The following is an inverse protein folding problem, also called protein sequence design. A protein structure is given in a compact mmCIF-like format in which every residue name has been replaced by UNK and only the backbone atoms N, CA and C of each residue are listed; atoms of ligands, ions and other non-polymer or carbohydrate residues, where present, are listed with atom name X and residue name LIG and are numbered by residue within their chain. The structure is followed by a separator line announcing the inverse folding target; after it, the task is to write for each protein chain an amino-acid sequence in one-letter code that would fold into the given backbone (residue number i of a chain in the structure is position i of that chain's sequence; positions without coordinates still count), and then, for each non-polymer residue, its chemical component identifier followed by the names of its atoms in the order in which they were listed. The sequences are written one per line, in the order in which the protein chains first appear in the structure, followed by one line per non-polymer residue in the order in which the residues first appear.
data_IF_919906576201
#
_entry.id   IF_919906576201
#
_cell.length_a   1.000
_cell.length_b   1.000
_cell.length_c   1.000
_cell.angle_alpha   90.00
_cell.angle_beta   90.00
_cell.angle_gamma   90.00
#
_symmetry.space_group_name_H-M   'P 1'
#
loop_
_entity.id
_entity.type
_entity.pdbx_description
1 polymer ?
#
# COMPACT_ATOMS: atom_id res chain seq x y z
N UNK A 1 -37.86 38.68 -5.81
CA UNK A 1 -36.79 39.15 -4.95
C UNK A 1 -35.43 38.27 -5.96
N UNK A 2 -34.75 39.44 -7.24
CA UNK A 2 -34.18 38.79 -7.89
C UNK A 2 -32.57 39.02 -7.06
N UNK A 3 -32.36 37.86 -6.32
CA UNK A 3 -30.64 38.15 -5.71
C UNK A 3 -29.41 37.97 -6.94
N UNK A 4 -28.83 39.34 -7.22
CA UNK A 4 -28.23 39.20 -8.48
C UNK A 4 -26.47 37.98 -7.89
N UNK A 5 -25.82 37.62 -8.72
CA UNK A 5 -25.07 36.45 -8.78
C UNK A 5 -23.88 36.75 -7.35
N UNK A 6 -23.46 38.21 -7.34
CA UNK A 6 -22.59 39.01 -6.74
C UNK A 6 -23.57 38.64 -4.98
N UNK A 7 -24.38 39.00 -4.94
CA UNK A 7 -24.90 39.18 -3.75
C UNK A 7 -25.14 37.75 -3.12
N UNK A 8 -25.37 36.90 -3.85
CA UNK A 8 -25.31 35.31 -3.16
C UNK A 8 -24.37 34.86 -3.06
N UNK A 9 -23.06 35.56 -3.91
CA UNK A 9 -21.20 35.15 -3.22
C UNK A 9 -21.33 35.67 -1.69
N UNK A 10 -21.38 36.96 -1.59
CA UNK A 10 -21.37 37.89 -0.59
C UNK A 10 -21.79 37.19 0.65
N UNK A 11 -23.00 36.83 0.53
CA UNK A 11 -24.35 36.08 1.68
C UNK A 11 -23.35 35.14 1.77
N UNK A 12 -23.32 33.56 0.74
CA UNK A 12 -22.61 32.82 1.11
C UNK A 12 -21.31 32.57 1.69
N UNK A 13 -20.33 33.80 1.18
CA UNK A 13 -19.20 33.54 1.99
C UNK A 13 -18.89 34.48 3.30
N UNK A 14 -20.37 34.84 3.22
CA UNK A 14 -20.49 35.52 4.80
C UNK A 14 -20.79 33.88 6.30
N UNK A 15 -22.11 33.38 5.70
CA UNK A 15 -22.54 32.58 6.60
C UNK A 15 -21.19 31.66 7.07
N UNK A 16 -20.18 30.98 5.67
CA UNK A 16 -18.86 30.27 5.51
C UNK A 16 -18.13 30.82 6.78
N UNK A 17 -17.82 32.57 7.05
CA UNK A 17 -16.99 32.29 7.86
C UNK A 17 -17.99 32.67 9.25
N UNK A 18 -19.23 33.06 9.70
CA UNK A 18 -19.49 32.56 10.82
C UNK A 18 -19.46 31.10 11.11
N UNK A 19 -20.04 30.16 10.52
CA UNK A 19 -19.93 28.48 11.08
C UNK A 19 -18.46 28.44 10.88
N UNK A 20 -17.06 28.56 10.06
CA UNK A 20 -15.92 28.37 10.34
C UNK A 20 -15.58 28.13 11.75
N UNK A 21 -16.11 28.42 12.68
CA UNK A 21 -15.84 28.47 14.79
C UNK A 21 -16.33 27.14 15.14
N UNK A 22 -17.00 26.54 14.15
CA UNK A 22 -17.95 25.12 14.51
C UNK A 22 -16.92 24.08 14.03
N UNK A 23 -16.37 24.39 12.90
CA UNK A 23 -15.73 23.20 12.25
C UNK A 23 -14.65 22.23 12.57
N UNK A 24 -14.29 22.56 13.82
CA UNK A 24 -13.43 21.45 14.42
C UNK A 24 -13.50 20.86 14.65
N UNK A 25 -14.52 20.00 14.65
CA UNK A 25 -14.96 18.04 14.71
C UNK A 25 -14.53 17.47 13.04
N UNK A 26 -13.98 16.47 13.32
CA UNK A 26 -12.87 15.69 13.54
C UNK A 26 -11.92 15.68 11.86
N UNK A 27 -10.89 16.38 12.67
CA UNK A 27 -10.00 15.77 12.38
C UNK A 27 -9.23 14.35 13.00
N UNK A 28 -9.70 13.18 12.85
CA UNK A 28 -9.33 12.42 13.87
C UNK A 28 -8.06 12.26 12.91
N UNK A 29 -6.92 12.20 13.68
CA UNK A 29 -5.82 11.96 13.22
C UNK A 29 -5.92 10.57 13.91
N UNK A 30 -5.60 9.48 12.71
CA UNK A 30 -5.56 8.23 12.63
C UNK A 30 -4.49 8.13 13.14
N UNK A 31 -4.17 7.54 14.69
CA UNK A 31 -3.25 7.35 15.01
C UNK A 31 -2.55 5.66 14.83
N UNK A 32 -2.01 5.89 13.65
CA UNK A 32 -1.61 4.49 12.97
C UNK A 32 0.05 3.97 13.70
N UNK A 33 -0.03 3.64 15.02
CA UNK A 33 0.91 2.91 16.45
C UNK A 33 1.62 1.73 14.88
N UNK A 34 2.25 2.08 13.94
CA UNK A 34 2.82 1.26 13.12
C UNK A 34 3.10 1.69 11.49
N UNK A 35 4.07 1.15 11.01
CA UNK A 35 4.54 2.38 9.71
C UNK A 35 3.22 0.88 8.72
N UNK A 36 2.69 1.97 7.93
CA UNK A 36 2.10 1.08 6.36
C UNK A 36 2.83 1.53 5.30
N UNK A 37 3.09 0.06 4.70
CA UNK A 37 3.72 0.15 3.24
C UNK A 37 2.47 0.06 2.44
N UNK A 38 3.29 1.15 1.68
CA UNK A 38 2.26 1.48 -0.44
C UNK A 38 3.49 1.24 -1.14
N UNK A 39 2.90 1.41 -2.31
CA UNK A 39 4.32 1.30 -3.54
C UNK A 39 3.05 1.83 -4.70
N UNK A 40 3.42 3.05 -4.88
CA UNK A 40 3.04 3.87 -6.25
C UNK A 40 3.57 3.69 -7.32
N UNK A 41 3.18 3.80 -8.19
CA UNK A 41 3.41 3.16 -9.77
C UNK A 41 2.98 4.48 -10.69
N UNK A 42 3.77 5.49 -10.68
CA UNK A 42 2.97 6.27 -12.30
C UNK A 42 3.20 5.91 -13.40
N UNK A 43 1.74 5.15 -13.98
CA UNK A 43 1.44 4.86 -14.95
C UNK A 43 1.74 6.58 -16.40
N UNK A 44 2.00 7.27 -16.18
CA UNK A 44 1.98 8.25 -17.51
C UNK A 44 3.68 8.64 -17.36
N UNK A 45 4.50 8.07 -16.23
CA UNK A 45 5.99 7.71 -16.76
C UNK A 45 6.57 6.78 -17.10
N UNK A 46 5.85 5.45 -17.24
CA UNK A 46 6.12 4.27 -17.51
C UNK A 46 5.89 3.76 -18.95
N UNK A 47 7.59 3.79 -19.36
CA UNK A 47 7.68 3.51 -20.70
C UNK A 47 7.38 2.24 -21.17
N UNK A 48 7.24 0.97 -20.21
CA UNK A 48 7.16 -0.85 -20.82
C UNK A 48 8.54 -0.91 -20.47
N UNK A 49 9.33 -0.84 -20.54
CA UNK A 49 11.11 -1.50 -20.41
C UNK A 49 11.24 -2.63 -19.58
N UNK A 50 10.18 -2.96 -19.23
CA UNK A 50 10.31 -3.89 -18.65
C UNK A 50 11.23 -4.78 -17.10
N UNK A 51 12.24 -3.42 -17.07
CA UNK A 51 13.25 -3.85 -15.87
C UNK A 51 12.44 -4.42 -14.84
N UNK A 52 11.37 -3.37 -14.38
CA UNK A 52 10.61 -3.93 -12.82
C UNK A 52 10.93 -5.50 -13.25
N UNK A 53 10.11 -5.83 -13.86
CA UNK A 53 9.89 -7.23 -13.86
C UNK A 53 11.07 -8.73 -13.65
N UNK A 54 12.26 -7.86 -14.89
CA UNK A 54 13.40 -8.77 -14.63
C UNK A 54 13.84 -8.54 -13.14
N UNK A 55 14.15 -7.45 -12.70
CA UNK A 55 14.88 -7.07 -11.06
C UNK A 55 13.78 -7.96 -10.27
N UNK A 56 12.40 -8.52 -10.42
CA UNK A 56 10.94 -8.46 -9.15
C UNK A 56 12.05 -10.75 -9.69
N UNK A 57 12.65 -11.15 -10.85
CA UNK A 57 12.75 -12.39 -10.93
C UNK A 57 13.94 -12.37 -10.19
N UNK A 58 14.95 -11.51 -10.77
CA UNK A 58 16.66 -11.87 -9.90
C UNK A 58 16.42 -11.83 -8.36
N UNK A 59 15.92 -10.89 -7.99
CA UNK A 59 15.69 -10.78 -6.28
C UNK A 59 14.87 -12.31 -5.96
N UNK A 60 14.10 -12.43 -6.31
CA UNK A 60 12.82 -13.43 -5.63
C UNK A 60 13.15 -14.87 -6.21
N UNK A 61 14.27 -15.17 -7.15
CA UNK A 61 14.72 -16.28 -8.22
C UNK A 61 13.31 -16.76 -8.38
N UNK A 62 12.79 -16.28 -9.16
CA UNK A 62 11.28 -16.77 -9.53
C UNK A 62 11.40 -17.47 -10.93
N UNK A 63 10.43 -18.33 -10.90
CA UNK A 63 10.99 -19.55 -12.03
C UNK A 63 10.56 -19.41 -13.56
N UNK A 64 10.87 -20.24 -14.45
CA UNK A 64 10.42 -20.19 -15.65
C UNK A 64 9.00 -20.69 -16.01
N UNK A 65 8.45 -19.50 -16.82
CA UNK A 65 6.30 -19.95 -16.74
C UNK A 65 5.51 -19.83 -15.89
N UNK A 66 6.27 -19.04 -14.67
CA UNK A 66 5.54 -17.82 -14.14
C UNK A 66 6.11 -16.79 -13.89
N UNK A 67 5.41 -15.37 -13.11
CA UNK A 67 5.52 -14.04 -13.07
C UNK A 67 4.85 -13.32 -11.41
N UNK A 68 5.72 -12.75 -11.43
CA UNK A 68 5.16 -11.98 -10.30
C UNK A 68 4.93 -10.78 -10.41
N UNK A 69 4.95 -9.82 -11.21
CA UNK A 69 4.70 -8.95 -11.90
C UNK A 69 4.81 -9.16 -13.01
N UNK A 70 3.72 -8.23 -13.66
CA UNK A 70 3.86 -7.74 -15.19
C UNK A 70 3.15 -6.54 -15.83
N UNK A 71 4.26 -6.16 -16.80
CA UNK A 71 3.68 -5.01 -17.43
C UNK A 71 3.05 -5.12 -18.68
N UNK A 72 1.53 -4.71 -18.52
CA UNK A 72 0.61 -5.03 -19.83
C UNK A 72 0.39 -4.00 -20.67
N UNK A 73 0.34 -3.52 -21.86
CA UNK A 73 0.49 -2.54 -22.91
C UNK A 73 -1.27 -2.66 -22.73
N UNK A 74 -1.72 -1.74 -23.04
CA UNK A 74 -2.91 -1.52 -23.34
C UNK A 74 -2.56 -1.10 -25.02
N UNK A 75 -4.28 -1.18 -25.61
CA UNK A 75 -4.76 -1.18 -27.03
C UNK A 75 -4.30 0.36 -27.42
N UNK A 76 -3.61 0.47 -28.74
CA UNK A 76 -3.61 2.38 -29.21
C UNK A 76 -4.83 2.58 -29.35
N UNK A 77 -4.77 4.04 -28.11
CA UNK A 77 -5.45 4.77 -28.23
C UNK A 77 -5.45 6.36 -29.22
N UNK A 78 -6.50 6.68 -29.69
CA UNK A 78 -6.33 7.65 -31.10
C UNK A 78 -6.36 7.76 -32.51
N UNK A 79 -6.26 8.55 -33.21
CA UNK A 79 -5.79 8.28 -34.70
C UNK A 79 -4.80 8.34 -35.05
N UNK A 80 -4.21 8.17 -35.86
CA UNK A 80 -3.19 8.56 -36.80
C UNK A 80 -3.12 10.12 -37.02
N UNK A 81 -2.36 10.96 -37.19
CA UNK A 81 -0.80 10.34 -36.43
C UNK A 81 -0.76 10.17 -34.80
N UNK A 82 -1.53 10.95 -34.06
CA UNK A 82 -1.46 11.13 -32.67
C UNK A 82 -1.72 9.76 -31.65
N UNK A 83 -1.33 8.66 -32.23
CA UNK A 83 -1.59 7.54 -31.19
C UNK A 83 -0.87 7.40 -30.05
N UNK A 84 -1.29 6.90 -29.02
CA UNK A 84 -0.75 6.56 -27.57
C UNK A 84 -0.85 5.05 -27.03
N UNK A 85 0.01 5.31 -25.95
CA UNK A 85 -0.08 3.62 -25.68
C UNK A 85 -0.07 3.78 -23.98
N UNK A 86 -0.53 3.07 -22.75
CA UNK A 86 -0.72 3.21 -22.00
C UNK A 86 -0.11 1.74 -21.35
N UNK A 87 0.56 1.82 -20.30
CA UNK A 87 1.24 1.10 -19.53
C UNK A 87 1.12 0.83 -18.06
N UNK A 88 0.48 -0.45 -17.97
CA UNK A 88 -0.17 -0.97 -16.87
C UNK A 88 0.42 -2.27 -15.93
N UNK A 89 1.24 -1.67 -14.82
CA UNK A 89 1.60 -2.48 -14.00
C UNK A 89 1.15 -3.32 -13.19
N UNK A 90 0.91 -4.84 -13.46
CA UNK A 90 -0.10 -5.64 -12.92
C UNK A 90 0.82 -6.31 -11.79
N UNK A 91 0.55 -6.46 -10.39
CA UNK A 91 0.91 -7.12 -9.47
C UNK A 91 0.19 -7.28 -8.27
N UNK A 92 -0.07 -8.38 -7.36
CA UNK A 92 -0.28 -7.96 -5.56
C UNK A 92 -0.02 -6.87 -5.05
N UNK A 93 -1.31 -6.25 -5.01
CA UNK A 93 -1.62 -4.64 -4.52
C UNK A 93 -1.62 -4.82 -2.82
N UNK A 94 -1.24 -5.73 -2.57
CA UNK A 94 -1.15 -6.01 -0.56
C UNK A 94 -2.42 -5.22 -0.26
N UNK A 95 -3.54 -5.47 -0.63
CA UNK A 95 -5.36 -4.72 0.15
C UNK A 95 -4.58 -5.08 1.29
N UNK A 96 -5.23 -3.92 2.20
CA UNK A 96 -5.50 -3.94 3.63
C UNK A 96 -6.85 -4.74 4.19
N UNK A 97 -7.53 -5.60 3.32
CA UNK A 97 -8.70 -6.07 3.36
C UNK A 97 -8.13 -7.13 2.18
N UNK A 98 -7.69 -8.34 2.34
CA UNK A 98 -7.64 -9.37 1.25
C UNK A 98 -8.41 -10.58 0.92
N UNK A 99 -8.80 -11.00 0.12
CA UNK A 99 -9.83 -11.91 0.15
C UNK A 99 -9.26 -13.11 0.11
N UNK A 100 -8.17 -13.37 -0.90
CA UNK A 100 -6.47 -13.78 -1.05
C UNK A 100 -6.40 -14.79 0.43
N UNK A 101 -6.73 -13.86 1.68
CA UNK A 101 -6.56 -13.99 2.67
C UNK A 101 -8.00 -14.73 3.48
N UNK A 102 -8.72 -14.41 3.12
CA UNK A 102 -9.98 -15.01 3.69
C UNK A 102 -10.51 -16.24 3.52
N UNK A 103 -10.27 -16.46 2.16
CA UNK A 103 -10.65 -18.21 1.52
C UNK A 103 -9.67 -18.73 1.70
N UNK A 104 -8.18 -18.52 2.03
CA UNK A 104 -7.48 -19.73 2.48
C UNK A 104 -7.63 -21.12 3.38
N UNK A 105 -7.65 -22.30 3.14
CA UNK A 105 -8.29 -22.76 3.98
C UNK A 105 -7.25 -23.59 5.00
N UNK A 106 -6.21 -23.13 4.70
CA UNK A 106 -4.70 -23.96 5.21
C UNK A 106 -4.55 -22.58 6.01
N UNK A 107 -4.64 -21.38 6.21
CA UNK A 107 -4.24 -20.30 6.73
C UNK A 107 -2.59 -20.47 6.24
N UNK A 108 -2.08 -20.62 5.15
CA UNK A 108 -0.64 -20.41 5.07
C UNK A 108 -0.90 -18.51 4.07
N UNK A 109 -1.81 -18.50 3.88
CA UNK A 109 -2.12 -16.60 3.72
C UNK A 109 -2.28 -15.77 4.65
N UNK A 110 -1.84 -14.95 5.14
CA UNK A 110 -1.55 -14.46 6.26
C UNK A 110 -1.30 -12.78 6.33
N UNK A 111 -2.32 -11.69 6.56
CA UNK A 111 -1.42 -10.47 6.52
C UNK A 111 -0.64 -10.22 7.92
N UNK A 112 0.45 -9.23 7.36
CA UNK A 112 1.71 -8.95 8.36
C UNK A 112 1.04 -8.29 9.39
N UNK A 113 1.25 -8.45 10.53
CA UNK A 113 0.79 -7.75 11.61
C UNK A 113 1.30 -6.69 12.45
N UNK A 114 0.99 -5.82 11.45
CA UNK A 114 1.00 -4.02 11.77
C UNK A 114 -0.48 -3.47 11.30
N UNK A 115 -0.85 -3.59 10.40
CA UNK A 115 -1.56 -3.25 9.92
C UNK A 115 -3.32 -3.24 10.32
N UNK A 116 -3.81 -2.67 10.51
CA UNK A 116 -5.23 -2.26 11.46
C UNK A 116 -6.12 -3.19 11.33
N UNK A 117 -6.07 -4.07 10.83
CA UNK A 117 -6.56 -5.21 10.06
C UNK A 117 -6.65 -6.39 11.04
N UNK A 118 -4.91 -6.61 11.57
CA UNK A 118 -4.44 -8.20 12.33
C UNK A 118 -5.71 -8.29 13.69
N UNK A 119 -6.54 -7.30 14.06
CA UNK A 119 -7.53 -7.43 15.03
C UNK A 119 -8.93 -6.93 14.66
N UNK A 120 -8.94 -8.04 13.72
CA UNK A 120 -11.27 -8.54 13.58
C UNK A 120 -10.82 -10.07 14.03
N UNK A 121 -11.43 -9.70 15.01
CA UNK A 121 -12.74 -11.08 15.34
C UNK A 121 -12.90 -11.77 14.33
N UNK A 122 -13.13 -12.96 14.99
CA UNK A 122 -13.03 -14.07 14.54
C UNK A 122 -14.68 -13.97 13.65
N UNK A 123 -14.76 -14.05 11.99
CA UNK A 123 -15.72 -14.90 11.35
C UNK A 123 -16.78 -16.26 12.05
N UNK A 124 -17.86 -16.30 11.50
CA UNK A 124 -18.48 -17.03 12.04
C UNK A 124 -17.58 -18.46 11.73
N UNK A 125 -16.88 -18.85 10.74
CA UNK A 125 -16.30 -19.70 10.53
C UNK A 125 -14.62 -20.43 11.15
N UNK A 126 -14.55 -19.18 12.28
CA UNK A 126 -13.37 -19.66 13.30
C UNK A 126 -13.53 -20.46 13.78
N UNK A 127 -13.66 -21.86 13.60
CA UNK A 127 -13.42 -22.59 14.42
C UNK A 127 -12.24 -22.27 15.86
N UNK A 128 -12.07 -22.62 16.96
CA UNK A 128 -11.42 -22.41 17.89
C UNK A 128 -9.81 -23.18 18.24
N UNK A 129 -9.08 -22.81 16.99
CA UNK A 129 -7.38 -22.78 17.16
C UNK A 129 -7.04 -21.76 18.60
N UNK A 130 -7.12 -22.48 19.31
CA UNK A 130 -6.97 -21.83 20.70
C UNK A 130 -5.24 -21.36 20.62
N UNK A 131 -5.32 -20.18 21.42
CA UNK A 131 -4.11 -19.86 22.30
C UNK A 131 -2.53 -20.26 21.82
N UNK A 132 -2.02 -20.38 20.25
CA UNK A 132 -0.18 -20.23 20.30
C UNK A 132 -0.01 -18.95 19.05
N UNK A 133 0.33 -17.91 20.07
CA UNK A 133 1.28 -17.08 19.43
C UNK A 133 2.52 -17.57 18.69
N UNK A 134 3.36 -17.91 17.39
CA UNK A 134 4.00 -18.47 17.00
C UNK A 134 5.55 -17.78 17.64
N UNK A 135 5.85 -17.91 18.99
CA UNK A 135 7.10 -16.89 19.16
C UNK A 135 7.85 -16.86 18.48
N UNK A 136 8.10 -15.80 17.60
CA UNK A 136 9.56 -15.57 16.72
C UNK A 136 10.70 -16.60 17.37
N UNK A 137 10.90 -16.98 16.52
CA UNK A 137 11.96 -17.94 16.87
C UNK A 137 13.24 -16.98 17.07
N UNK A 138 14.14 -17.06 18.09
CA UNK A 138 14.99 -16.35 18.85
C UNK A 138 16.09 -16.43 17.49
N UNK A 139 16.14 -17.03 16.72
CA UNK A 139 17.15 -16.71 15.48
C UNK A 139 16.68 -15.24 14.79
N UNK A 140 15.60 -15.25 14.52
CA UNK A 140 15.62 -13.98 13.57
C UNK A 140 15.55 -12.60 14.39
N UNK A 141 15.47 -12.65 15.68
CA UNK A 141 15.85 -11.73 16.73
C UNK A 141 17.30 -11.38 16.55
N UNK A 142 17.87 -12.56 16.85
CA UNK A 142 19.56 -12.08 16.47
C UNK A 142 19.82 -11.84 15.38
N UNK A 143 19.30 -11.98 14.03
CA UNK A 143 19.45 -11.19 12.78
C UNK A 143 19.33 -10.16 12.51
N UNK A 144 18.12 -9.85 13.59
CA UNK A 144 17.68 -7.98 13.00
C UNK A 144 18.85 -7.78 13.98
N UNK A 145 19.13 -7.59 15.08
CA UNK A 145 20.45 -7.53 15.72
C UNK A 145 21.96 -7.39 15.39
N UNK A 146 22.46 -8.26 14.81
CA UNK A 146 23.46 -8.09 13.57
C UNK A 146 23.30 -7.05 12.49
N UNK A 147 22.63 -7.33 11.89
CA UNK A 147 22.15 -6.05 10.51
C UNK A 147 22.21 -5.18 10.74
N UNK A 148 21.45 -4.59 12.20
CA UNK A 148 21.47 -3.48 12.70
C UNK A 148 23.28 -3.14 13.28
N UNK A 149 23.56 -3.68 14.04
CA UNK A 149 25.12 -3.46 14.46
C UNK A 149 26.12 -3.53 12.85
N UNK A 150 26.26 -4.05 11.81
CA UNK A 150 26.19 -3.61 10.55
C UNK A 150 26.01 -2.24 9.75
N UNK A 151 24.71 -1.57 9.91
CA UNK A 151 24.67 -0.87 9.53
C UNK A 151 25.29 0.38 10.05
N UNK A 152 25.29 0.21 11.45
CA UNK A 152 25.48 1.75 12.46
C UNK A 152 27.24 1.23 12.32
N UNK A 153 28.08 0.93 12.15
CA UNK A 153 29.46 0.46 11.74
C UNK A 153 29.64 0.84 10.84
N UNK A 154 29.04 0.56 9.75
CA UNK A 154 29.29 0.99 8.03
C UNK A 154 28.92 2.83 8.30
N UNK A 155 27.77 3.17 8.99
CA UNK A 155 27.37 4.51 9.13
C UNK A 155 28.68 5.33 9.99
N UNK A 156 29.29 4.60 10.62
CA UNK A 156 30.39 5.26 11.49
C UNK A 156 31.71 5.38 11.06
N UNK A 157 31.80 4.94 9.99
CA UNK A 157 33.38 4.70 8.80
C UNK A 157 34.48 3.64 9.77
N UNK A 158 34.18 2.69 10.29
CA UNK A 158 35.23 1.68 10.89
C UNK A 158 34.98 0.36 9.88
N UNK A 159 36.48 0.06 9.89
CA UNK A 159 36.79 -0.77 8.83
C UNK A 159 36.26 -2.29 9.41
N UNK A 160 35.56 -2.79 8.93
CA UNK A 160 34.84 -4.17 8.79
C UNK A 160 35.76 -5.01 9.44
#
# INVERSE_FOLDING_TARGET
MSCTRRQFITRVGALAAISGMAGRVVANTLNINGVRYGMVHDESLCIGCTACMDACREVNNVPEGVSRLTIIRSEPQGTFPDVKYRFFRHSCQHCDHAPCVDVCPTGASFPRCRQRYCRREPGPFASAASTALPRVPTACALSIRSVRRRINAISAGKPT
#
